data_IF_544323819589
#
_entry.id   IF_544323819589
#
_cell.length_a   1.000
_cell.length_b   1.000
_cell.length_c   1.000
_cell.angle_alpha   90.00
_cell.angle_beta   90.00
_cell.angle_gamma   90.00
#
_symmetry.space_group_name_H-M   'P 1'
#
loop_
_entity.id
_entity.type
_entity.pdbx_description
1 polymer ?
#
# COMPACT_ATOMS: atom_id res chain seq x y z
N UNK A 1 58.36 33.41 12.47
CA UNK A 1 60.20 33.12 12.89
C UNK A 1 60.20 31.49 11.82
N UNK A 2 60.79 31.24 10.91
CA UNK A 2 62.24 31.88 10.70
C UNK A 2 62.37 31.21 8.78
N UNK A 3 63.28 32.21 7.72
CA UNK A 3 63.54 32.50 6.80
C UNK A 3 65.00 31.38 6.83
N UNK A 4 65.44 30.95 5.54
CA UNK A 4 66.21 30.17 5.23
C UNK A 4 67.82 31.01 4.98
N UNK A 5 68.31 30.73 5.36
CA UNK A 5 70.05 31.42 4.54
C UNK A 5 70.75 30.54 3.43
N UNK A 6 71.31 31.26 2.64
CA UNK A 6 71.89 30.34 1.53
C UNK A 6 73.29 30.50 1.90
N UNK A 7 73.91 29.17 1.25
CA UNK A 7 75.20 28.67 1.46
C UNK A 7 75.78 29.19 0.22
N UNK A 8 76.56 30.32 0.30
CA UNK A 8 77.62 30.70 -0.43
C UNK A 8 79.02 30.05 0.22
N UNK A 9 79.85 29.57 -0.84
CA UNK A 9 81.13 28.93 -0.76
C UNK A 9 81.26 27.72 -1.63
N UNK A 10 82.09 28.20 -3.26
CA UNK A 10 82.69 27.17 -3.84
C UNK A 10 82.96 28.74 -4.92
N UNK A 11 84.13 29.65 -4.50
CA UNK A 11 84.18 30.57 -5.81
C UNK A 11 85.86 30.72 -5.63
N UNK A 12 86.72 30.62 -5.71
CA UNK A 12 87.84 30.89 -5.97
C UNK A 12 89.02 29.89 -6.05
N UNK A 13 89.31 29.58 -7.74
CA UNK A 13 90.65 28.95 -7.96
C UNK A 13 90.78 28.81 -9.50
N UNK A 14 90.33 29.66 -10.34
CA UNK A 14 91.40 29.43 -11.43
C UNK A 14 91.30 30.60 -12.37
N UNK A 15 92.57 31.59 -12.10
CA UNK A 15 93.00 32.46 -12.65
C UNK A 15 94.38 32.52 -13.14
N UNK A 16 94.03 31.65 -14.01
CA UNK A 16 96.07 32.01 -14.71
C UNK A 16 96.45 31.26 -15.93
N UNK A 17 95.93 30.77 -17.33
CA UNK A 17 96.73 30.69 -18.41
C UNK A 17 96.33 31.01 -19.92
N UNK A 18 96.05 32.16 -20.64
CA UNK A 18 96.79 32.59 -21.68
C UNK A 18 95.77 32.07 -22.66
N UNK A 19 95.30 32.70 -23.33
CA UNK A 19 94.79 32.97 -24.88
C UNK A 19 94.51 31.34 -25.87
N UNK A 20 93.41 31.61 -26.53
CA UNK A 20 93.18 30.98 -28.06
C UNK A 20 92.66 29.32 -27.43
N UNK A 21 91.22 29.45 -26.90
CA UNK A 21 90.23 29.14 -27.92
C UNK A 21 88.96 28.94 -27.31
N UNK A 22 88.01 30.12 -27.94
CA UNK A 22 86.67 30.40 -27.83
C UNK A 22 85.63 29.71 -28.95
N UNK A 23 85.91 28.24 -28.40
CA UNK A 23 84.86 27.51 -28.82
C UNK A 23 84.47 25.85 -28.74
N UNK A 24 83.64 25.61 -27.49
CA UNK A 24 83.77 24.36 -27.50
C UNK A 24 83.34 23.98 -25.38
N UNK A 25 83.19 25.09 -24.75
CA UNK A 25 82.56 25.18 -23.12
C UNK A 25 80.95 25.78 -23.20
N UNK A 26 80.32 25.26 -23.88
CA UNK A 26 78.86 25.34 -23.98
C UNK A 26 78.15 24.34 -23.80
N UNK A 27 78.17 22.97 -23.43
CA UNK A 27 77.68 21.74 -23.65
C UNK A 27 77.93 20.70 -22.64
N UNK A 28 78.31 21.26 -21.97
CA UNK A 28 78.57 20.40 -20.33
C UNK A 28 77.99 20.52 -19.07
N UNK A 29 76.52 21.87 -18.97
CA UNK A 29 76.14 22.51 -18.01
C UNK A 29 74.31 21.60 -18.18
N UNK A 30 74.47 20.59 -17.78
CA UNK A 30 73.09 20.16 -17.48
C UNK A 30 72.95 18.56 -17.47
N UNK A 31 74.45 17.75 -17.90
CA UNK A 31 74.56 16.41 -17.41
C UNK A 31 74.36 16.03 -16.12
N UNK A 32 73.31 15.63 -15.38
CA UNK A 32 73.28 15.06 -13.91
C UNK A 32 74.59 13.98 -13.51
N UNK A 33 74.99 13.88 -12.76
CA UNK A 33 76.54 13.05 -12.29
C UNK A 33 76.08 11.88 -12.84
N UNK A 34 77.22 11.37 -14.28
CA UNK A 34 77.03 9.92 -14.51
C UNK A 34 77.77 8.65 -13.07
N UNK A 35 76.93 8.28 -12.47
CA UNK A 35 77.44 7.82 -11.37
C UNK A 35 76.26 7.06 -10.27
N UNK A 36 75.41 7.72 -10.13
CA UNK A 36 74.34 7.23 -9.26
C UNK A 36 73.64 6.03 -9.86
N UNK A 37 74.21 4.67 -9.90
CA UNK A 37 73.69 3.46 -10.18
C UNK A 37 72.80 3.47 -9.06
N UNK A 38 71.24 3.58 -10.19
CA UNK A 38 69.86 3.72 -9.64
C UNK A 38 69.76 2.48 -8.75
N UNK A 39 69.86 2.48 -6.94
CA UNK A 39 70.27 1.65 -6.02
C UNK A 39 69.14 1.78 -4.77
N UNK A 40 68.58 0.64 -5.58
CA UNK A 40 67.13 0.23 -5.36
C UNK A 40 67.14 0.13 -3.18
N UNK A 41 67.94 -0.40 -2.61
CA UNK A 41 68.31 -0.21 -1.45
C UNK A 41 66.77 -1.07 -0.52
N UNK A 42 66.62 -2.45 -1.22
CA UNK A 42 65.62 -3.29 -0.83
C UNK A 42 64.02 -2.98 -0.89
N UNK A 43 64.22 -1.91 -2.04
CA UNK A 43 62.77 -1.52 -2.79
C UNK A 43 62.29 -2.31 -3.63
N UNK A 44 61.30 -2.60 -3.57
CA UNK A 44 60.15 -3.79 -4.83
C UNK A 44 60.09 -2.82 -5.61
N UNK A 45 59.34 -1.77 -5.45
CA UNK A 45 59.19 -0.91 -6.25
C UNK A 45 59.08 0.60 -6.09
N UNK A 46 58.83 1.74 -6.88
CA UNK A 46 59.08 3.28 -6.78
C UNK A 46 60.18 3.67 -7.16
N UNK A 47 60.56 4.94 -7.04
CA UNK A 47 61.38 5.93 -7.78
C UNK A 47 62.75 5.51 -7.44
N UNK A 48 63.88 4.78 -7.89
CA UNK A 48 65.31 4.62 -7.70
C UNK A 48 66.04 5.78 -7.15
N UNK A 49 65.58 7.38 -7.36
CA UNK A 49 65.93 8.61 -6.59
C UNK A 49 66.67 8.92 -8.02
N UNK A 50 66.75 8.57 -9.01
CA UNK A 50 67.65 9.54 -10.13
C UNK A 50 67.19 9.64 -11.10
N UNK A 51 65.66 9.68 -11.13
CA UNK A 51 65.00 9.42 -11.73
C UNK A 51 64.09 8.07 -12.71
N UNK A 52 64.78 7.19 -12.93
CA UNK A 52 64.22 5.64 -12.54
C UNK A 52 63.32 5.09 -11.80
N UNK A 53 63.38 3.93 -11.80
CA UNK A 53 62.29 3.29 -10.94
C UNK A 53 62.75 1.91 -10.70
N UNK A 54 62.58 1.58 -9.53
CA UNK A 54 63.14 0.15 -9.00
C UNK A 54 62.26 -0.81 -8.95
N UNK A 55 61.30 -1.34 -10.07
CA UNK A 55 60.38 -2.02 -10.36
C UNK A 55 58.72 -1.73 -10.61
N UNK A 56 57.60 -2.53 -10.64
CA UNK A 56 56.75 -2.25 -10.81
C UNK A 56 55.68 -3.39 -9.93
N UNK A 57 55.20 -3.09 -8.92
CA UNK A 57 53.90 -3.81 -8.25
C UNK A 57 53.39 -5.35 -9.70
N UNK A 58 53.04 -6.12 -9.53
CA UNK A 58 52.39 -6.94 -10.41
C UNK A 58 50.69 -6.86 -9.70
N UNK A 59 49.82 -6.88 -10.77
CA UNK A 59 48.54 -6.68 -10.76
C UNK A 59 47.84 -7.03 -9.49
N UNK A 60 47.33 -6.03 -8.86
CA UNK A 60 46.79 -5.91 -7.85
C UNK A 60 47.25 -5.42 -6.52
N UNK A 61 48.75 -4.65 -6.33
CA UNK A 61 49.54 -4.77 -5.80
C UNK A 61 50.06 -2.88 -5.86
N UNK A 62 49.80 -2.23 -4.68
CA UNK A 62 50.48 -0.77 -5.21
C UNK A 62 51.95 -0.56 -4.65
N UNK A 63 52.83 0.43 -4.84
CA UNK A 63 53.75 0.67 -4.01
C UNK A 63 53.36 1.82 -2.95
N UNK A 64 53.77 0.55 -1.81
CA UNK A 64 53.76 2.21 -0.51
C UNK A 64 54.84 3.14 -1.04
N UNK A 65 54.49 3.58 0.13
CA UNK A 65 55.83 5.21 0.52
C UNK A 65 57.65 4.51 0.42
N UNK A 66 57.20 3.41 1.70
CA UNK A 66 58.22 2.87 2.01
C UNK A 66 59.17 2.22 0.67
N UNK A 67 58.51 1.79 -0.59
CA UNK A 67 58.71 1.51 -1.83
C UNK A 67 58.63 -0.22 -1.82
N UNK A 68 57.81 -1.00 -0.80
CA UNK A 68 56.64 -1.85 -1.03
C UNK A 68 56.22 -2.33 -1.36
N UNK A 69 55.87 -3.20 -2.33
CA UNK A 69 54.56 -3.90 -2.72
C UNK A 69 53.20 -4.21 -2.07
N UNK A 70 52.45 -3.31 -1.25
CA UNK A 70 51.49 -3.67 -0.95
C UNK A 70 50.13 -4.20 -1.70
N UNK A 71 48.98 -5.11 -1.16
CA UNK A 71 47.97 -5.16 -1.89
C UNK A 71 46.97 -3.71 -1.84
N UNK A 72 46.47 -3.79 -3.26
CA UNK A 72 45.64 -2.60 -3.73
C UNK A 72 44.46 -2.28 -2.90
N UNK A 73 44.26 -1.59 -2.43
CA UNK A 73 43.06 -1.60 -1.33
C UNK A 73 42.00 -1.32 -1.96
N UNK A 74 41.05 -2.37 -1.57
CA UNK A 74 39.61 -2.53 -2.77
C UNK A 74 38.64 -1.93 -2.13
N UNK A 75 38.00 -0.51 -2.45
CA UNK A 75 37.21 0.21 -1.65
C UNK A 75 35.72 -1.20 -1.93
N UNK A 76 35.12 -1.30 -0.29
CA UNK A 76 34.33 -2.25 -0.25
C UNK A 76 33.33 -1.49 -0.85
N UNK A 77 33.06 0.13 -0.69
CA UNK A 77 31.81 0.54 -1.26
C UNK A 77 31.23 0.32 -2.42
N UNK A 78 32.08 0.87 -3.44
CA UNK A 78 31.96 0.12 -4.92
C UNK A 78 31.95 -0.99 -5.11
N UNK A 79 32.88 -1.73 -4.26
CA UNK A 79 33.08 -3.29 -5.18
C UNK A 79 32.03 -4.16 -4.18
N UNK A 80 31.59 -3.86 -3.35
CA UNK A 80 30.76 -4.50 -2.52
C UNK A 80 29.39 -4.25 -2.34
N UNK A 81 29.33 -2.89 -3.08
CA UNK A 81 28.27 -1.95 -2.35
C UNK A 81 27.65 -1.59 -1.68
N UNK A 82 28.70 -1.45 -0.66
CA UNK A 82 28.61 -1.12 0.88
C UNK A 82 28.44 0.63 1.20
N UNK A 83 26.89 0.48 1.43
CA UNK A 83 26.44 1.96 1.85
C UNK A 83 26.92 2.69 3.18
N UNK A 84 27.25 1.85 4.25
CA UNK A 84 27.66 2.44 5.16
C UNK A 84 28.95 1.57 6.27
N UNK A 85 29.70 2.32 7.16
CA UNK A 85 30.87 1.20 7.36
C UNK A 85 32.44 1.73 6.99
N UNK A 86 33.31 0.64 7.53
CA UNK A 86 35.06 0.80 6.88
C UNK A 86 34.80 0.64 5.59
N UNK A 87 35.33 0.96 4.77
CA UNK A 87 35.83 0.69 3.30
C UNK A 87 36.91 0.15 3.43
N UNK A 88 37.56 -0.84 4.65
CA UNK A 88 38.86 -1.45 4.35
C UNK A 88 40.47 -0.86 4.24
N UNK A 89 40.12 0.28 3.81
CA UNK A 89 41.09 1.51 3.28
C UNK A 89 41.98 2.41 4.31
N UNK A 90 40.90 2.32 5.39
CA UNK A 90 41.14 3.45 6.40
C UNK A 90 40.51 4.54 6.02
N UNK A 91 39.18 4.56 5.42
CA UNK A 91 38.26 5.25 5.28
C UNK A 91 36.70 4.67 5.59
N UNK A 92 36.09 5.21 5.44
CA UNK A 92 34.50 5.07 5.90
C UNK A 92 33.13 5.31 4.34
N UNK A 93 32.80 4.19 4.34
CA UNK A 93 31.57 4.12 3.56
C UNK A 93 30.38 5.01 4.26
N UNK A 94 29.82 5.77 3.32
CA UNK A 94 28.57 6.59 3.67
C UNK A 94 28.24 6.61 5.64
N UNK A 95 27.09 7.35 5.67
CA UNK A 95 26.32 6.77 6.56
C UNK A 95 24.91 6.57 6.79
N UNK A 96 24.57 5.61 7.97
CA UNK A 96 23.63 4.98 8.02
C UNK A 96 22.31 6.33 8.56
N UNK A 97 20.74 6.00 8.12
CA UNK A 97 19.84 6.95 8.43
C UNK A 97 19.78 7.27 10.28
N UNK A 98 18.90 8.19 10.80
CA UNK A 98 18.91 7.59 12.09
C UNK A 98 17.94 6.40 12.65
N UNK A 99 18.21 5.64 14.22
CA UNK A 99 18.21 4.91 14.26
C UNK A 99 17.85 3.59 13.36
N UNK A 100 19.46 3.60 12.59
CA UNK A 100 20.08 2.14 11.77
C UNK A 100 21.09 2.11 12.15
N UNK A 101 21.64 0.85 12.16
CA UNK A 101 23.09 0.81 12.47
C UNK A 101 23.92 -0.15 11.20
N UNK A 102 25.18 0.17 11.50
CA UNK A 102 25.92 -0.63 9.87
C UNK A 102 25.99 -1.65 10.75
N UNK A 103 25.65 -2.69 9.83
CA UNK A 103 26.02 -4.19 9.96
C UNK A 103 26.40 -4.53 8.96
N UNK A 104 27.80 -4.91 8.56
CA UNK A 104 28.42 -5.67 7.51
C UNK A 104 28.12 -5.20 6.33
N UNK A 105 28.15 -3.40 6.10
CA UNK A 105 27.94 -2.59 5.05
C UNK A 105 26.77 -1.80 4.54
N UNK A 106 25.72 -2.67 5.33
CA UNK A 106 24.09 -2.37 5.45
C UNK A 106 23.78 -1.76 6.27
N UNK A 107 22.62 -1.01 6.09
CA UNK A 107 22.08 -0.12 6.58
C UNK A 107 21.06 -0.91 7.46
N UNK A 108 20.86 -1.22 8.58
CA UNK A 108 19.82 -2.57 9.31
C UNK A 108 19.20 -1.68 10.44
N UNK A 109 18.04 -2.15 10.76
CA UNK A 109 16.80 -1.21 11.48
C UNK A 109 15.64 -0.45 10.69
N UNK A 110 14.67 -0.36 11.52
CA UNK A 110 14.03 0.40 10.96
C UNK A 110 14.77 2.13 11.19
N UNK A 111 14.65 2.48 9.49
CA UNK A 111 14.72 4.44 9.77
C UNK A 111 13.93 5.47 10.23
N UNK A 112 14.19 5.50 11.97
CA UNK A 112 13.23 6.98 12.45
C UNK A 112 13.43 8.06 11.70
N UNK A 113 12.36 8.90 11.18
CA UNK A 113 12.60 9.92 10.59
C UNK A 113 12.66 10.93 11.91
N UNK A 114 13.77 11.72 11.67
CA UNK A 114 13.71 13.15 12.72
C UNK A 114 13.51 14.43 12.29
N UNK A 115 12.41 14.61 12.62
CA UNK A 115 11.99 16.27 12.35
C UNK A 115 11.86 17.04 13.43
N UNK A 116 12.60 16.76 14.37
CA UNK A 116 12.45 17.72 15.88
C UNK A 116 12.94 19.03 15.26
N UNK A 117 12.14 19.91 15.74
CA UNK A 117 12.00 21.43 15.33
C UNK A 117 12.64 21.44 14.30
N UNK A 118 12.19 20.63 12.58
CA UNK A 118 12.49 21.00 11.05
C UNK A 118 10.63 21.00 10.78
N UNK A 119 10.89 22.40 10.19
CA UNK A 119 9.08 22.57 9.62
C UNK A 119 8.94 22.50 8.23
N UNK A 120 10.31 22.05 7.51
CA UNK A 120 10.83 21.48 6.33
C UNK A 120 11.62 20.69 5.87
N UNK A 121 11.61 20.34 4.72
CA UNK A 121 12.93 19.58 4.41
C UNK A 121 13.28 17.89 4.47
N UNK A 122 14.18 17.11 4.37
CA UNK A 122 14.45 15.95 4.84
C UNK A 122 14.26 15.12 5.72
N UNK A 123 13.56 14.13 6.20
CA UNK A 123 13.89 13.55 7.85
C UNK A 123 14.82 12.15 7.59
N UNK A 124 16.03 12.54 7.21
CA UNK A 124 17.28 11.90 7.32
C UNK A 124 16.79 10.30 6.73
N UNK A 125 15.48 9.81 6.36
CA UNK A 125 15.05 8.52 6.13
C UNK A 125 14.58 8.26 4.37
N UNK A 126 14.81 9.86 4.00
CA UNK A 126 14.37 9.94 2.67
C UNK A 126 13.28 10.13 1.88
N UNK A 127 12.46 10.73 3.38
CA UNK A 127 11.20 11.39 3.56
C UNK A 127 11.62 12.70 3.89
N UNK A 128 10.54 13.52 4.00
CA UNK A 128 10.03 15.03 4.33
C UNK A 128 9.70 15.79 5.50
N UNK A 129 10.05 16.43 6.07
CA UNK A 129 9.52 16.83 7.89
C UNK A 129 8.94 18.02 7.27
N UNK A 130 7.37 17.79 6.99
CA UNK A 130 6.48 18.51 6.49
C UNK A 130 6.38 19.35 4.96
N UNK A 131 5.95 20.56 4.85
CA UNK A 131 5.78 20.72 3.65
C UNK A 131 5.92 22.58 3.97
N UNK A 132 6.35 23.59 2.83
CA UNK A 132 6.12 24.90 3.43
C UNK A 132 4.95 25.93 2.38
N UNK A 133 4.15 26.22 2.95
CA UNK A 133 3.29 27.08 2.30
C UNK A 133 4.28 27.26 0.84
N UNK A 134 2.87 27.66 0.21
CA UNK A 134 2.87 28.32 -1.09
C UNK A 134 4.25 29.51 -1.34
N UNK A 135 5.02 28.78 -2.27
CA UNK A 135 6.10 30.24 -2.49
C UNK A 135 6.82 30.57 -1.57
N UNK A 136 7.27 29.63 -0.34
CA UNK A 136 8.27 29.68 0.74
C UNK A 136 9.69 28.49 0.30
N UNK A 137 10.49 29.18 0.55
CA UNK A 137 11.51 28.07 0.57
C UNK A 137 12.05 27.34 1.33
N UNK A 138 11.97 26.18 1.63
CA UNK A 138 13.11 25.22 2.89
C UNK A 138 14.39 25.68 2.65
N UNK A 139 14.78 26.56 3.80
CA UNK A 139 16.08 27.20 4.28
C UNK A 139 16.41 26.93 5.56
N UNK A 140 17.53 25.99 6.01
CA UNK A 140 17.73 25.55 7.43
C UNK A 140 16.86 24.88 7.59
N UNK A 141 15.92 23.87 7.27
CA UNK A 141 14.72 23.10 8.19
C UNK A 141 13.84 24.07 8.33
N UNK A 142 13.26 25.67 8.04
CA UNK A 142 12.47 26.26 8.42
C UNK A 142 11.99 27.20 6.99
N UNK A 143 10.68 27.44 7.05
CA UNK A 143 10.13 28.34 6.06
C UNK A 143 10.27 29.26 5.48
N UNK A 144 10.90 29.97 4.97
CA UNK A 144 11.71 31.25 4.42
C UNK A 144 10.32 32.28 3.84
N UNK A 145 9.80 32.53 4.01
CA UNK A 145 8.83 33.76 3.10
C UNK A 145 9.74 34.47 2.25
N UNK A 146 8.69 34.19 0.70
CA UNK A 146 9.08 34.70 -0.70
C UNK A 146 10.55 34.30 -0.73
N UNK A 147 11.49 33.42 -0.29
CA UNK A 147 12.70 33.07 -0.38
C UNK A 147 12.69 31.91 -1.94
N UNK A 148 11.58 31.25 -2.14
CA UNK A 148 11.52 31.02 -3.69
C UNK A 148 10.82 31.64 -4.30
N UNK A 149 11.81 31.95 -5.52
CA UNK A 149 10.51 33.28 -6.74
C UNK A 149 10.28 32.29 -7.84
N UNK A 150 9.25 31.55 -7.66
CA UNK A 150 8.30 31.07 -8.64
C UNK A 150 8.73 31.50 -10.06
N UNK A 151 9.46 30.61 -10.89
CA UNK A 151 9.37 30.70 -12.33
C UNK A 151 8.86 29.67 -13.10
N UNK A 152 7.98 30.48 -14.22
CA UNK A 152 7.15 29.70 -15.30
C UNK A 152 7.59 30.32 -16.51
N UNK A 153 9.10 30.64 -16.38
CA UNK A 153 9.67 30.72 -18.05
C UNK A 153 9.55 29.85 -18.70
N UNK A 154 8.85 30.19 -19.88
CA UNK A 154 9.11 29.28 -20.71
C UNK A 154 7.88 27.82 -20.32
N UNK A 155 6.97 27.89 -19.75
CA UNK A 155 6.22 27.25 -18.92
C UNK A 155 4.72 27.57 -19.00
N UNK A 156 3.62 27.08 -19.90
CA UNK A 156 2.59 26.95 -19.70
C UNK A 156 1.69 26.18 -18.93
N UNK A 157 2.32 25.03 -18.26
CA UNK A 157 1.89 24.29 -17.00
C UNK A 157 3.28 23.51 -16.47
N UNK A 158 2.60 22.90 -14.84
CA UNK A 158 3.75 22.09 -14.43
C UNK A 158 4.43 22.98 -12.93
N UNK A 159 5.36 22.41 -12.27
CA UNK A 159 5.32 22.71 -11.46
C UNK A 159 6.55 24.47 -11.83
N UNK A 160 6.04 25.09 -10.88
CA UNK A 160 6.57 26.59 -10.46
C UNK A 160 8.63 26.73 -9.91
N UNK A 161 8.49 25.24 -9.23
CA UNK A 161 10.01 25.45 -8.42
C UNK A 161 9.95 25.85 -6.80
N UNK A 162 8.71 25.89 -6.76
CA UNK A 162 8.26 26.33 -5.26
C UNK A 162 7.18 26.05 -4.95
N UNK A 163 6.45 25.11 -5.28
CA UNK A 163 5.78 24.33 -4.66
C UNK A 163 4.01 24.40 -5.37
N UNK A 164 4.16 25.55 -6.06
CA UNK A 164 3.26 25.85 -6.95
C UNK A 164 2.97 25.32 -8.17
N UNK A 165 2.27 25.43 -9.41
CA UNK A 165 1.98 25.10 -10.68
C UNK A 165 1.81 26.34 -11.48
N UNK A 166 2.31 26.49 -12.43
CA UNK A 166 2.48 27.72 -13.63
C UNK A 166 1.50 26.90 -14.56
N UNK A 167 0.38 27.52 -14.36
CA UNK A 167 -1.37 27.46 -15.33
C UNK A 167 -1.35 25.98 -15.32
N UNK A 168 -2.02 25.75 -16.09
CA UNK A 168 -3.11 24.29 -16.20
C UNK A 168 -3.03 24.41 -17.47
N UNK A 169 -3.50 23.27 -18.12
CA UNK A 169 -3.85 22.93 -19.58
C UNK A 169 -5.41 22.86 -19.70
N UNK A 170 -5.64 23.03 -21.11
CA UNK A 170 -7.11 23.09 -21.55
C UNK A 170 -7.41 21.21 -21.73
N UNK A 171 -8.84 21.35 -21.67
CA UNK A 171 -9.05 20.00 -21.85
C UNK A 171 -8.42 19.00 -23.00
N UNK A 172 -7.67 17.98 -22.81
CA UNK A 172 -7.21 17.03 -23.87
C UNK A 172 -5.90 17.32 -24.04
N UNK A 173 -5.03 18.26 -22.96
CA UNK A 173 -3.65 18.59 -23.25
C UNK A 173 -3.49 18.15 -21.98
N UNK A 174 -1.91 17.78 -21.98
CA UNK A 174 -1.23 17.38 -21.44
C UNK A 174 0.10 18.21 -20.62
N UNK A 175 0.56 18.19 -19.29
CA UNK A 175 1.88 19.17 -19.37
C UNK A 175 2.85 18.07 -19.30
N UNK A 176 4.00 18.56 -20.71
CA UNK A 176 4.63 17.72 -20.91
C UNK A 176 5.62 18.46 -21.11
N UNK A 177 7.17 18.36 -20.02
CA UNK A 177 8.01 19.18 -20.22
C UNK A 177 8.08 21.14 -19.56
N UNK A 178 6.52 21.09 -19.22
CA UNK A 178 6.09 22.44 -19.27
C UNK A 178 5.50 22.72 -20.31
N UNK A 179 5.20 22.41 -21.09
CA UNK A 179 4.00 22.79 -22.32
C UNK A 179 3.30 22.01 -22.35
N UNK A 180 2.12 22.78 -22.72
CA UNK A 180 0.23 21.60 -22.91
C UNK A 180 0.72 21.19 -24.15
N UNK A 181 1.23 19.96 -24.37
CA UNK A 181 0.74 19.26 -25.57
C UNK A 181 -0.34 17.93 -25.54
N UNK A 182 -0.98 18.48 -27.03
CA UNK A 182 -1.89 17.04 -26.82
C UNK A 182 -1.39 15.53 -26.79
N UNK A 183 -1.98 14.73 -25.82
CA UNK A 183 -2.11 13.50 -26.02
C UNK A 183 -2.48 12.99 -27.33
N UNK A 184 -1.27 12.52 -27.65
CA UNK A 184 -1.48 11.64 -29.05
C UNK A 184 -1.37 10.01 -28.64
N UNK A 185 -0.75 9.42 -27.66
CA UNK A 185 -0.35 8.20 -27.18
C UNK A 185 -0.65 8.11 -25.92
N UNK A 186 -1.99 7.39 -25.29
CA UNK A 186 -1.89 6.90 -24.10
C UNK A 186 -1.13 5.67 -24.03
N UNK A 187 -0.11 5.34 -23.32
CA UNK A 187 0.95 4.02 -22.82
C UNK A 187 0.27 3.66 -21.76
N UNK A 188 -0.51 2.37 -22.07
CA UNK A 188 -1.14 1.51 -21.23
C UNK A 188 -0.32 -0.07 -21.26
N UNK A 189 0.71 0.30 -21.78
CA UNK A 189 1.15 -1.11 -22.22
C UNK A 189 1.92 -1.63 -21.01
N UNK A 190 1.43 -2.87 -20.56
CA UNK A 190 1.62 -4.17 -19.88
C UNK A 190 1.51 -3.50 -18.05
N UNK A 191 0.52 -2.09 -18.21
CA UNK A 191 0.05 -1.42 -17.08
C UNK A 191 -1.87 -1.90 -17.02
N UNK A 192 -2.16 -2.31 -16.03
CA UNK A 192 -3.77 -2.77 -15.26
C UNK A 192 -4.39 -1.55 -14.83
N UNK A 193 -3.43 -0.84 -13.86
CA UNK A 193 -3.68 0.51 -13.37
C UNK A 193 -2.69 1.44 -13.23
N UNK A 194 -3.15 3.03 -12.79
CA UNK A 194 -1.90 4.12 -12.53
C UNK A 194 -2.11 4.80 -14.03
N UNK A 195 -1.19 5.90 -14.11
CA UNK A 195 -1.33 6.91 -15.37
C UNK A 195 -1.19 6.47 -16.72
N UNK A 196 -1.72 7.48 -17.51
CA UNK A 196 -1.71 6.52 -19.26
C UNK A 196 -0.51 7.66 -19.95
N UNK A 197 0.09 8.27 -19.12
CA UNK A 197 1.40 9.52 -19.66
C UNK A 197 0.19 10.49 -20.17
N UNK A 198 -0.49 10.60 -20.09
CA UNK A 198 -1.53 11.72 -20.71
C UNK A 198 -2.34 12.36 -19.58
N UNK A 199 -2.11 12.04 -18.31
CA UNK A 199 -3.06 12.67 -17.19
C UNK A 199 -4.61 11.62 -17.07
N UNK A 200 -4.98 10.93 -17.86
CA UNK A 200 -5.94 9.60 -17.49
C UNK A 200 -5.34 8.69 -17.07
N UNK A 201 -6.01 7.80 -16.80
CA UNK A 201 -5.54 6.25 -15.95
C UNK A 201 -5.27 5.36 -16.89
N UNK A 202 -4.79 4.16 -16.78
CA UNK A 202 -4.91 3.05 -17.43
C UNK A 202 -5.79 2.02 -17.34
N UNK A 203 -6.77 2.40 -15.97
CA UNK A 203 -7.27 1.56 -15.11
C UNK A 203 -7.37 1.62 -13.75
N UNK A 204 -8.51 0.63 -13.30
CA UNK A 204 -8.50 1.40 -11.62
C UNK A 204 -8.24 -0.14 -11.17
N UNK A 205 -7.56 -0.35 -9.98
CA UNK A 205 -7.51 -1.36 -9.92
C UNK A 205 -8.65 -2.18 -8.73
N UNK A 206 -9.25 -3.42 -8.47
CA UNK A 206 -10.56 -3.71 -7.87
C UNK A 206 -10.44 -3.41 -6.59
N UNK A 207 -11.69 -3.16 -5.37
CA UNK A 207 -11.68 -3.21 -3.93
C UNK A 207 -10.38 -3.84 -3.37
N UNK A 208 -9.65 -3.44 -2.42
CA UNK A 208 -9.00 -3.34 -1.69
C UNK A 208 -7.09 -3.63 -2.62
N UNK A 209 -7.00 -3.85 -3.80
CA UNK A 209 -5.87 -3.67 -4.80
C UNK A 209 -5.41 -2.27 -4.27
N UNK A 210 -4.15 -1.78 -4.52
CA UNK A 210 -3.47 -0.41 -4.38
C UNK A 210 -2.49 -0.72 -5.77
N UNK A 211 -2.59 0.15 -6.92
CA UNK A 211 -2.03 0.63 -7.82
C UNK A 211 0.00 0.40 -7.38
N UNK A 212 0.63 -0.91 -7.63
CA UNK A 212 1.99 -0.09 -7.94
C UNK A 212 2.93 -0.77 -9.01
N UNK A 213 3.46 -0.06 -9.55
CA UNK A 213 4.53 -0.22 -10.96
C UNK A 213 3.34 -0.35 -11.86
N UNK A 214 2.21 -0.25 -11.79
CA UNK A 214 1.56 -0.32 -12.78
C UNK A 214 0.27 -1.57 -12.69
N UNK A 215 0.74 -2.55 -11.90
CA UNK A 215 0.14 -3.46 -11.51
C UNK A 215 -1.22 -3.37 -10.53
N UNK A 216 -1.98 -3.84 -10.14
CA UNK A 216 -2.87 -4.31 -9.38
C UNK A 216 -2.18 -4.94 -8.00
N UNK A 217 -1.48 -4.61 -7.06
CA UNK A 217 -1.12 -5.28 -6.28
C UNK A 217 -1.84 -5.35 -4.77
N UNK A 218 -1.72 -6.62 -3.85
CA UNK A 218 -1.99 -6.27 -2.41
C UNK A 218 -3.70 -6.76 -2.17
N UNK A 219 -4.00 -7.23 -3.35
CA UNK A 219 -5.52 -8.40 -3.48
C UNK A 219 -5.71 -8.67 -2.22
N UNK A 220 -6.41 -8.42 -1.08
CA UNK A 220 -6.66 -8.94 -0.20
C UNK A 220 -7.92 -10.45 -0.59
N UNK A 221 -7.37 -11.23 0.01
CA UNK A 221 -8.42 -12.80 -0.11
C UNK A 221 -9.60 -12.48 0.85
N UNK A 222 -10.11 -12.86 0.42
CA UNK A 222 -11.59 -12.70 1.09
C UNK A 222 -11.05 -13.81 2.34
N UNK A 223 -11.69 -14.03 3.48
CA UNK A 223 -11.70 -15.09 3.81
C UNK A 223 -12.99 -15.35 4.99
N UNK A 224 -13.80 -16.23 4.54
CA UNK A 224 -14.76 -16.55 4.76
C UNK A 224 -15.00 -18.30 6.10
N UNK A 225 -13.71 -18.68 5.98
CA UNK A 225 -13.43 -20.43 6.58
C UNK A 225 -14.60 -20.21 7.88
N UNK A 226 -15.69 -20.66 7.94
CA UNK A 226 -16.38 -21.12 9.12
C UNK A 226 -17.34 -19.91 9.16
N UNK A 227 -17.34 -18.98 8.03
CA UNK A 227 -18.40 -17.89 8.60
C UNK A 227 -19.72 -18.00 7.97
N UNK A 228 -20.76 -17.77 8.58
CA UNK A 228 -21.84 -17.46 7.54
C UNK A 228 -22.28 -15.82 7.62
N UNK A 229 -21.89 -14.92 7.90
CA UNK A 229 -21.92 -13.41 7.91
C UNK A 229 -21.19 -12.89 8.58
N UNK A 230 -20.94 -11.65 8.03
CA UNK A 230 -19.70 -10.24 8.79
C UNK A 230 -18.72 -10.23 7.81
N UNK A 231 -17.84 -9.61 8.07
CA UNK A 231 -16.81 -9.04 6.90
C UNK A 231 -15.79 -10.04 6.67
N UNK A 232 -15.47 -10.21 5.68
CA UNK A 232 -14.37 -11.30 4.90
C UNK A 232 -13.23 -11.09 5.49
N UNK A 233 -12.78 -9.66 6.29
CA UNK A 233 -11.26 -9.01 6.64
C UNK A 233 -11.15 -8.46 4.87
N UNK A 234 -11.54 -7.89 3.92
CA UNK A 234 -11.27 -6.85 2.61
C UNK A 234 -12.58 -6.38 1.94
N UNK A 235 -12.57 -5.71 2.56
CA UNK A 235 -14.16 -4.62 2.80
C UNK A 235 -15.37 -5.28 2.11
N UNK A 236 -15.40 -6.49 2.24
CA UNK A 236 -16.53 -7.26 1.82
C UNK A 236 -17.25 -7.73 2.94
N UNK A 237 -18.38 -8.78 2.33
CA UNK A 237 -18.86 -9.36 3.89
C UNK A 237 -19.04 -11.21 2.90
N UNK A 238 -18.89 -12.05 4.49
CA UNK A 238 -19.05 -13.53 3.85
C UNK A 238 -20.40 -13.97 3.80
N UNK A 239 -21.68 -12.88 3.50
CA UNK A 239 -22.89 -13.64 3.64
C UNK A 239 -23.51 -11.96 4.77
N UNK A 240 -25.39 -12.29 4.24
CA UNK A 240 -26.63 -11.72 5.15
C UNK A 240 -27.02 -12.66 5.54
N UNK A 241 -27.28 -12.35 7.14
CA UNK A 241 -28.64 -13.40 7.95
C UNK A 241 -29.82 -13.53 7.66
N UNK A 242 -30.59 -14.00 7.49
CA UNK A 242 -32.11 -14.08 7.31
C UNK A 242 -33.06 -12.85 8.35
N UNK A 243 -33.77 -12.40 7.89
CA UNK A 243 -34.82 -11.45 8.41
C UNK A 243 -34.77 -11.54 9.83
N UNK A 244 -34.56 -11.05 10.43
CA UNK A 244 -34.72 -11.53 12.16
C UNK A 244 -33.61 -11.89 13.09
N UNK A 245 -32.50 -12.16 12.33
CA UNK A 245 -31.27 -12.58 12.92
C UNK A 245 -30.14 -11.52 12.78
N UNK A 246 -29.39 -11.87 13.82
CA UNK A 246 -28.09 -10.93 13.90
C UNK A 246 -26.82 -11.69 13.44
N UNK A 247 -25.94 -10.55 13.12
CA UNK A 247 -24.50 -11.60 12.46
C UNK A 247 -23.72 -11.36 14.12
N UNK A 248 -23.77 -12.23 14.45
CA UNK A 248 -23.12 -12.43 16.32
C UNK A 248 -21.98 -13.65 15.79
N UNK A 249 -20.62 -13.32 15.97
CA UNK A 249 -19.30 -13.65 16.02
C UNK A 249 -18.80 -14.69 14.75
N UNK A 250 -19.37 -14.08 13.37
CA UNK A 250 -19.57 -14.50 12.47
C UNK A 250 -20.54 -15.75 11.80
N UNK A 251 -21.94 -15.84 12.88
CA UNK A 251 -22.61 -16.32 12.29
C UNK A 251 -24.03 -15.83 12.81
N UNK A 252 -24.69 -16.50 11.75
CA UNK A 252 -26.66 -15.82 12.19
C UNK A 252 -26.96 -16.23 13.57
N UNK A 253 -27.21 -15.33 14.39
CA UNK A 253 -27.99 -15.66 15.91
C UNK A 253 -29.21 -15.28 15.67
N UNK A 254 -30.28 -15.72 16.24
CA UNK A 254 -31.47 -14.97 16.35
C UNK A 254 -31.38 -13.89 17.48
N UNK A 255 -31.54 -12.76 17.06
CA UNK A 255 -31.70 -11.86 18.09
C UNK A 255 -33.40 -11.64 19.23
N UNK A 256 -34.13 -12.12 20.25
CA UNK A 256 -34.83 -11.93 20.79
C UNK A 256 -35.23 -10.50 20.92
N UNK A 257 -36.64 -10.42 20.22
CA UNK A 257 -37.18 -9.06 19.95
C UNK A 257 -38.16 -8.88 21.11
N UNK A 258 -37.65 -8.62 22.47
CA UNK A 258 -38.74 -8.30 23.31
C UNK A 258 -38.20 -6.46 24.14
N UNK A 259 -37.97 -5.69 23.26
CA UNK A 259 -38.18 -4.57 23.13
C UNK A 259 -39.53 -3.80 23.49
N UNK A 260 -40.23 -3.44 24.23
CA UNK A 260 -41.79 -3.42 24.44
C UNK A 260 -42.47 -4.28 24.85
N UNK A 261 -42.18 -5.24 24.81
CA UNK A 261 -43.15 -6.40 25.67
C UNK A 261 -42.68 -6.70 27.38
N UNK A 262 -43.69 -6.86 27.87
CA UNK A 262 -43.61 -7.68 29.33
C UNK A 262 -43.50 -8.96 29.47
N UNK A 263 -44.40 -9.59 28.35
CA UNK A 263 -44.82 -11.05 28.18
C UNK A 263 -44.94 -11.35 26.75
N UNK A 264 -44.48 -12.68 26.40
CA UNK A 264 -45.12 -13.14 25.13
C UNK A 264 -43.87 -13.66 24.35
N UNK A 265 -44.13 -14.46 22.96
CA UNK A 265 -43.14 -14.50 21.91
C UNK A 265 -42.07 -13.71 21.99
N UNK A 266 -40.58 -14.17 21.81
CA UNK A 266 -39.67 -13.32 21.44
C UNK A 266 -39.30 -13.28 19.66
N UNK A 267 -39.79 -13.94 19.11
CA UNK A 267 -39.34 -14.35 17.95
C UNK A 267 -38.33 -15.37 17.11
N UNK A 268 -37.92 -15.63 18.50
CA UNK A 268 -36.59 -17.02 18.51
C UNK A 268 -37.01 -17.96 18.76
N UNK A 269 -38.37 -18.14 18.98
CA UNK A 269 -38.98 -19.89 19.99
C UNK A 269 -38.73 -19.33 21.12
N UNK A 270 -38.76 -18.29 21.57
CA UNK A 270 -38.50 -18.24 23.56
C UNK A 270 -39.71 -17.28 23.65
N UNK A 271 -39.85 -16.77 24.83
CA UNK A 271 -40.63 -15.59 25.42
C UNK A 271 -39.87 -14.88 26.41
N UNK A 272 -40.31 -13.38 25.56
CA UNK A 272 -40.19 -12.45 26.77
C UNK A 272 -40.73 -12.27 27.96
N UNK A 273 -40.12 -12.69 29.23
CA UNK A 273 -40.99 -12.50 30.54
C UNK A 273 -42.02 -13.24 30.98
N UNK A 274 -42.23 -12.90 31.90
CA UNK A 274 -43.80 -13.40 32.17
C UNK A 274 -44.34 -12.76 33.60
N UNK A 275 -45.35 -13.45 33.39
CA UNK A 275 -46.74 -12.58 34.18
C UNK A 275 -46.85 -13.12 35.75
N UNK A 276 -46.97 -11.79 35.96
CA UNK A 276 -47.34 -12.07 37.97
C UNK A 276 -48.64 -12.46 38.20
N UNK A 277 -48.82 -13.52 39.59
CA UNK A 277 -49.57 -14.49 39.86
C UNK A 277 -50.85 -13.57 39.56
N UNK A 278 -51.65 -14.11 38.83
CA UNK A 278 -53.14 -13.76 38.22
C UNK A 278 -52.53 -12.55 37.16
N UNK A 279 -52.43 -13.05 36.93
CA UNK A 279 -52.15 -12.18 35.44
C UNK A 279 -51.84 -12.76 33.88
N UNK A 280 -52.31 -12.99 32.76
CA UNK A 280 -52.43 -13.75 31.44
C UNK A 280 -51.62 -12.45 30.83
N UNK A 281 -50.73 -13.61 29.81
CA UNK A 281 -50.33 -12.41 29.02
C UNK A 281 -51.25 -11.99 27.50
N UNK A 282 -51.45 -10.46 27.29
CA UNK A 282 -52.44 -10.84 26.07
C UNK A 282 -50.78 -10.71 25.27
N UNK A 283 -51.01 -11.70 24.03
CA UNK A 283 -50.07 -12.43 22.80
C UNK A 283 -50.60 -11.13 21.94
N UNK A 284 -51.24 -10.81 21.71
CA UNK A 284 -51.13 -9.57 20.63
C UNK A 284 -50.56 -7.83 21.22
N UNK A 285 -50.64 -7.79 22.20
CA UNK A 285 -49.67 -6.54 23.20
C UNK A 285 -48.67 -6.88 23.87
N UNK A 286 -48.23 -8.20 23.76
CA UNK A 286 -47.32 -8.05 24.81
C UNK A 286 -47.46 -8.02 26.52
N UNK A 287 -48.40 -7.58 26.73
CA UNK A 287 -48.38 -7.38 27.65
C UNK A 287 -49.38 -7.79 29.02
N UNK A 288 -48.92 -8.10 30.66
CA UNK A 288 -49.23 -8.46 31.58
C UNK A 288 -50.81 -8.05 31.91
N UNK A 289 -51.65 -8.69 31.49
CA UNK A 289 -53.26 -8.60 31.56
C UNK A 289 -53.67 -9.16 33.34
N UNK A 290 -54.18 -8.04 34.54
CA UNK A 290 -55.20 -8.75 35.08
C UNK A 290 -55.98 -9.48 34.90
N UNK A 291 -56.03 -10.98 35.01
CA UNK A 291 -57.69 -11.46 34.90
C UNK A 291 -58.19 -11.40 35.76
N UNK A 292 -59.14 -9.84 35.92
CA UNK A 292 -59.81 -10.11 37.00
C UNK A 292 -60.71 -10.89 36.17
N UNK A 293 -61.18 -11.77 37.56
CA UNK A 293 -62.48 -12.77 37.45
C UNK A 293 -63.49 -11.60 36.28
N UNK A 294 -63.84 -11.58 35.53
CA UNK A 294 -65.28 -10.53 34.89
C UNK A 294 -66.13 -11.59 35.83
N UNK A 295 -66.35 -10.58 36.99
CA UNK A 295 -67.61 -11.18 37.71
C UNK A 295 -68.63 -10.67 36.52
N UNK A 296 -69.35 -11.90 36.56
CA UNK A 296 -70.37 -11.43 35.19
C UNK A 296 -70.72 -10.97 34.25
N UNK A 297 -70.46 -11.71 32.99
CA UNK A 297 -71.67 -11.08 32.14
C UNK A 297 -70.90 -10.67 30.77
N UNK A 298 -70.14 -9.78 30.61
CA UNK A 298 -69.72 -8.70 29.44
C UNK A 298 -68.60 -9.74 28.58
N UNK A 299 -68.55 -10.41 27.96
CA UNK A 299 -68.16 -11.32 26.85
C UNK A 299 -68.55 -10.32 25.61
N UNK A 300 -67.79 -9.03 25.48
CA UNK A 300 -67.98 -8.53 23.90
C UNK A 300 -67.20 -9.68 22.74
N UNK A 301 -68.02 -10.50 22.33
CA UNK A 301 -67.95 -11.14 21.26
C UNK A 301 -67.19 -12.44 20.99
N UNK A 302 -66.11 -12.78 21.90
CA UNK A 302 -65.47 -13.69 21.72
C UNK A 302 -66.22 -15.32 21.65
N UNK A 303 -66.90 -15.90 20.42
CA UNK A 303 -67.07 -17.53 20.43
C UNK A 303 -66.51 -18.63 20.82
N UNK A 304 -65.08 -17.71 21.42
CA UNK A 304 -64.32 -18.84 22.01
C UNK A 304 -64.47 -19.29 23.61
N UNK A 305 -65.49 -20.28 23.76
CA UNK A 305 -65.26 -21.41 24.80
C UNK A 305 -64.40 -21.68 25.56
N UNK A 306 -64.41 -21.92 26.88
CA UNK A 306 -63.03 -22.80 27.70
C UNK A 306 -63.81 -24.47 27.04
N UNK A 307 -62.95 -24.79 27.24
CA UNK A 307 -63.24 -26.61 26.63
C UNK A 307 -63.94 -27.18 28.02
N UNK A 308 -65.06 -28.06 27.08
CA UNK A 308 -65.93 -28.87 27.27
C UNK A 308 -67.30 -27.66 27.71
N UNK A 309 -67.07 -26.28 27.11
CA UNK A 309 -68.28 -25.83 26.88
C UNK A 309 -68.92 -25.04 25.76
N UNK A 310 -70.19 -24.89 25.16
CA UNK A 310 -70.83 -24.05 23.86
C UNK A 310 -71.00 -23.05 24.09
N UNK A 311 -70.85 -21.97 22.78
CA UNK A 311 -71.53 -20.74 23.20
C UNK A 311 -72.95 -20.70 22.91
N UNK A 312 -73.95 -20.71 23.71
CA UNK A 312 -75.29 -20.26 23.27
C UNK A 312 -75.82 -19.41 23.06
N UNK A 313 -76.10 -19.04 21.71
CA UNK A 313 -76.41 -18.03 21.18
C UNK A 313 -77.82 -17.00 22.04
N UNK A 314 -78.88 -18.08 22.65
CA UNK A 314 -79.71 -17.71 22.97
C UNK A 314 -79.33 -16.96 24.56
N UNK A 315 -78.48 -17.64 25.12
CA UNK A 315 -78.12 -17.99 26.34
C UNK A 315 -77.21 -16.65 26.68
N UNK A 316 -76.31 -15.65 25.61
CA UNK A 316 -75.58 -15.38 25.25
C UNK A 316 -74.41 -15.65 26.58
N UNK A 317 -74.03 -17.26 26.40
CA UNK A 317 -73.22 -17.69 27.12
C UNK A 317 -72.54 -18.44 27.50
N UNK A 318 -71.59 -19.24 27.68
CA UNK A 318 -71.05 -20.73 27.57
C UNK A 318 -72.03 -21.57 28.90
N UNK A 319 -72.49 -22.68 27.84
CA UNK A 319 -72.80 -23.78 28.91
C UNK A 319 -72.24 -25.07 28.66
N UNK A 320 -72.52 -26.18 29.39
CA UNK A 320 -72.11 -27.18 30.00
C UNK A 320 -72.59 -27.77 28.39
N UNK A 321 -72.34 -28.55 27.42
CA UNK A 321 -72.29 -29.67 26.46
C UNK A 321 -72.72 -30.77 27.38
N UNK A 322 -74.08 -31.48 27.00
CA UNK A 322 -74.66 -32.63 27.84
C UNK A 322 -74.28 -33.42 26.66
N UNK A 323 -73.29 -33.87 26.90
CA UNK A 323 -72.92 -35.63 26.34
C UNK A 323 -73.58 -35.71 24.80
N UNK A 324 -72.57 -37.45 23.97
CA UNK A 324 -71.30 -37.93 24.94
C UNK A 324 -70.43 -37.79 23.75
N UNK A 325 -68.92 -38.85 24.17
CA UNK A 325 -67.87 -38.50 23.48
C UNK A 325 -68.14 -39.17 21.91
N UNK A 326 -66.64 -38.34 21.63
CA UNK A 326 -66.30 -39.33 20.12
C UNK A 326 -64.94 -38.87 19.72
N UNK A 327 -64.00 -39.88 20.04
CA UNK A 327 -62.63 -39.71 19.70
C UNK A 327 -62.74 -38.72 17.80
N UNK A 328 -62.32 -38.27 17.39
CA UNK A 328 -62.00 -38.14 16.03
C UNK A 328 -60.48 -37.53 15.40
N UNK A 329 -59.99 -38.78 14.95
CA UNK A 329 -58.99 -38.55 14.54
C UNK A 329 -58.54 -37.22 13.47
N UNK A 330 -57.57 -36.38 13.42
CA UNK A 330 -57.14 -35.46 12.19
C UNK A 330 -56.70 -36.20 11.39
N UNK A 331 -57.43 -36.75 10.49
CA UNK A 331 -56.68 -37.64 9.73
C UNK A 331 -57.16 -36.85 8.29
N UNK A 332 -56.36 -35.98 7.61
CA UNK A 332 -56.58 -35.70 5.81
C UNK A 332 -57.27 -36.00 4.75
N UNK A 333 -58.26 -35.16 4.09
CA UNK A 333 -58.92 -35.47 2.76
C UNK A 333 -59.38 -33.86 2.36
N UNK A 334 -58.99 -33.66 1.39
CA UNK A 334 -58.38 -34.04 -0.06
C UNK A 334 -60.11 -33.70 -0.84
N UNK A 335 -60.70 -32.59 -1.37
CA UNK A 335 -61.55 -32.93 -2.16
C UNK A 335 -61.58 -32.17 -3.57
N UNK A 336 -61.39 -33.45 -4.17
CA UNK A 336 -61.55 -33.06 -6.04
C UNK A 336 -62.69 -33.34 -6.29
N UNK A 337 -63.01 -32.43 -7.61
CA UNK A 337 -64.20 -32.70 -8.63
C UNK A 337 -65.33 -32.07 -8.08
N UNK A 338 -66.37 -31.32 -9.15
CA UNK A 338 -65.90 -30.84 -10.15
C UNK A 338 -66.50 -29.39 -11.10
N UNK A 339 -67.31 -29.73 -12.33
CA UNK A 339 -66.83 -29.34 -13.75
C UNK A 339 -68.04 -28.13 -14.25
N UNK A 340 -67.65 -28.03 -15.44
CA UNK A 340 -68.47 -27.26 -16.74
C UNK A 340 -67.53 -25.61 -17.72
N UNK A 341 -67.64 -25.68 -18.81
CA UNK A 341 -66.94 -25.94 -19.86
C UNK A 341 -66.90 -25.32 -20.83
N UNK A 342 -66.01 -25.70 -21.81
CA UNK A 342 -66.24 -25.33 -23.64
C UNK A 342 -65.56 -24.10 -23.98
N UNK A 343 -64.61 -24.31 -24.86
CA UNK A 343 -64.41 -24.26 -26.69
C UNK A 343 -63.07 -23.07 -26.40
N UNK A 344 -62.26 -22.90 -27.56
CA UNK A 344 -62.33 -23.48 -28.28
C UNK A 344 -60.74 -22.95 -29.26
N UNK A 345 -60.33 -24.06 -30.37
CA UNK A 345 -59.49 -23.89 -31.52
C UNK A 345 -57.79 -23.28 -31.16
N UNK A 346 -56.64 -23.90 -31.35
CA UNK A 346 -56.59 -24.37 -32.33
C UNK A 346 -55.16 -23.46 -32.52
N UNK A 347 -54.19 -23.96 -33.07
CA UNK A 347 -52.81 -23.83 -33.47
C UNK A 347 -51.63 -23.74 -33.70
N UNK A 348 -50.93 -24.95 -34.58
CA UNK A 348 -50.28 -25.59 -35.19
C UNK A 348 -49.03 -26.17 -34.80
N UNK A 349 -48.70 -27.01 -34.51
CA UNK A 349 -47.54 -27.95 -35.21
C UNK A 349 -46.49 -27.10 -35.59
N UNK A 350 -44.38 -27.57 -34.86
CA UNK A 350 -44.18 -27.50 -35.98
C UNK A 350 -42.31 -27.54 -35.68
N UNK A 351 -41.81 -28.49 -35.39
CA UNK A 351 -40.51 -29.06 -35.75
C UNK A 351 -39.20 -27.83 -35.45
N UNK A 352 -38.65 -28.48 -34.45
CA UNK A 352 -37.32 -28.59 -34.07
C UNK A 352 -36.19 -28.99 -35.43
N UNK A 353 -35.46 -28.57 -35.80
CA UNK A 353 -34.21 -29.73 -36.91
C UNK A 353 -33.22 -28.76 -36.69
N UNK A 354 -31.84 -29.39 -35.55
CA UNK A 354 -30.82 -29.18 -36.58
C UNK A 354 -29.16 -28.53 -37.10
N UNK A 355 -28.63 -28.29 -35.98
CA UNK A 355 -27.29 -28.16 -36.60
C UNK A 355 -26.56 -28.39 -38.02
N UNK A 356 -26.31 -28.06 -38.79
CA UNK A 356 -25.00 -27.97 -39.64
C UNK A 356 -24.56 -26.23 -39.89
N UNK A 357 -23.49 -26.16 -39.56
CA UNK A 357 -22.38 -25.71 -40.81
C UNK A 357 -21.97 -24.54 -40.77
N UNK A 358 -21.01 -23.52 -40.15
CA UNK A 358 -20.41 -22.39 -41.22
C UNK A 358 -18.90 -22.51 -40.34
N UNK A 359 -17.92 -23.61 -40.91
CA UNK A 359 -16.36 -23.04 -40.81
C UNK A 359 -16.22 -22.09 -42.32
N UNK A 360 -15.88 -20.72 -41.45
CA UNK A 360 -14.84 -20.15 -42.50
C UNK A 360 -13.86 -19.57 -42.20
N UNK A 361 -13.23 -20.69 -43.36
CA UNK A 361 -11.89 -20.50 -43.50
C UNK A 361 -11.61 -19.24 -44.80
N UNK A 362 -10.64 -17.92 -44.93
CA UNK A 362 -9.84 -17.37 -45.92
C UNK A 362 -9.24 -16.62 -44.96
N UNK A 363 -8.05 -16.14 -44.46
CA UNK A 363 -6.90 -16.18 -45.36
C UNK A 363 -6.57 -14.90 -46.24
N UNK A 364 -5.45 -14.00 -45.92
CA UNK A 364 -5.13 -13.10 -46.80
C UNK A 364 -5.09 -11.66 -46.28
N UNK A 365 -4.40 -11.19 -45.38
CA UNK A 365 -3.75 -9.97 -45.48
C UNK A 365 -2.74 -9.73 -44.49
#
# INVERSE_FOLDING_TARGET
>A
MTRPVPSSRVLLSCLRAAAGLALACALLANAPPAGAVGNCNGKQCGPDGDGGSCGACTVGFVCSGQGQCIPKCVDWCDSKGWKCGDNGCGGQCGKCGPGQECDEGVCTGECIPDCSGKGCGDDECGGSCGGCPVTDACIDYKCVAGACTPSCTNKNCGPDGCGAQCGSCLGGFTCVSGVCAKCTQQDCTGKECGDDGCGGSCGTCGADQTCSGGQCTGGCQPDCSGRQCGSDGCGGSCGECPPSDLCTGGFCACQPVCAGKECGPDACGGTCGTCGAGQTCDSVNGSCVTTTPRGNGDAIGSTDCPSGFVWDPLARSCVVGSGPGSSADSGGGGCAGGPSPGGALAGLLGLMIALAGRRWRRAGA
#
